data_IF_472215610124
#
_entry.id   IF_472215610124
#
_cell.length_a   1.000
_cell.length_b   1.000
_cell.length_c   1.000
_cell.angle_alpha   90.00
_cell.angle_beta   90.00
_cell.angle_gamma   90.00
#
_symmetry.space_group_name_H-M   'P 1'
#
loop_
_entity.id
_entity.type
_entity.pdbx_description
1 polymer ?
#
# COMPACT_ATOMS: atom_id res chain seq x y z
N UNK A 1 7.05 -65.17 -9.90
CA UNK A 1 7.62 -64.21 -10.00
C UNK A 1 6.17 -63.50 -10.87
N UNK A 2 6.96 -61.33 -10.60
CA UNK A 2 5.99 -60.93 -11.49
C UNK A 2 5.31 -59.72 -10.07
N UNK A 3 6.39 -58.96 -10.06
CA UNK A 3 6.59 -57.85 -8.83
C UNK A 3 5.52 -56.80 -10.24
N UNK A 4 4.38 -56.07 -9.97
CA UNK A 4 3.73 -55.01 -11.31
C UNK A 4 4.60 -53.89 -10.51
N UNK A 5 5.57 -53.45 -11.31
CA UNK A 5 5.69 -51.64 -11.06
C UNK A 5 4.30 -51.28 -11.61
N UNK A 6 3.77 -50.26 -10.45
CA UNK A 6 2.97 -48.75 -11.09
C UNK A 6 4.50 -48.00 -10.95
N UNK A 7 5.12 -47.19 -11.63
CA UNK A 7 5.37 -45.73 -11.89
C UNK A 7 4.68 -44.92 -11.21
N UNK A 8 5.02 -44.38 -10.38
CA UNK A 8 3.84 -43.31 -9.56
C UNK A 8 4.78 -41.97 -10.41
N UNK A 9 3.81 -41.38 -12.02
CA UNK A 9 4.24 -40.07 -12.32
C UNK A 9 4.70 -39.02 -10.90
N UNK A 10 5.89 -38.71 -11.04
CA UNK A 10 6.02 -37.41 -10.79
C UNK A 10 5.58 -35.89 -10.98
N UNK A 11 4.08 -35.86 -10.14
CA UNK A 11 3.99 -34.32 -10.75
C UNK A 11 4.58 -33.21 -10.29
N UNK A 12 5.33 -32.78 -11.68
CA UNK A 12 6.33 -31.20 -11.77
C UNK A 12 4.67 -30.58 -11.25
N UNK A 13 5.30 -30.36 -9.61
CA UNK A 13 4.51 -28.94 -8.84
C UNK A 13 5.78 -28.06 -10.04
N UNK A 14 5.22 -27.27 -11.00
CA UNK A 14 4.69 -25.83 -11.41
C UNK A 14 5.11 -24.71 -10.09
N UNK A 15 5.89 -24.30 -10.12
CA UNK A 15 6.07 -23.32 -9.03
C UNK A 15 5.54 -22.36 -9.62
N UNK A 16 4.31 -21.63 -9.73
CA UNK A 16 4.12 -20.62 -9.99
C UNK A 16 4.51 -19.50 -9.46
N UNK A 17 5.24 -18.84 -10.04
CA UNK A 17 5.77 -17.72 -9.60
C UNK A 17 4.72 -16.79 -8.84
N UNK A 18 4.33 -16.69 -7.81
CA UNK A 18 3.38 -15.32 -7.11
C UNK A 18 3.85 -14.00 -7.80
N UNK A 19 3.72 -13.61 -8.81
CA UNK A 19 3.49 -12.15 -8.65
C UNK A 19 3.03 -11.20 -7.96
N UNK A 20 3.50 -10.74 -7.02
CA UNK A 20 2.72 -10.16 -6.04
C UNK A 20 3.13 -8.88 -6.53
N UNK A 21 1.37 -8.24 -6.41
CA UNK A 21 1.17 -6.79 -7.05
C UNK A 21 1.30 -5.76 -6.33
N UNK A 22 2.33 -5.12 -6.41
CA UNK A 22 2.49 -3.74 -5.54
C UNK A 22 1.22 -2.60 -6.19
N UNK A 23 0.37 -2.39 -5.39
CA UNK A 23 -0.54 -1.30 -5.70
C UNK A 23 -0.51 -0.07 -5.22
N UNK A 24 -0.85 1.42 -6.44
CA UNK A 24 -0.62 2.42 -5.75
C UNK A 24 -1.97 3.36 -6.32
N UNK A 25 -2.57 4.34 -5.47
CA UNK A 25 -3.61 4.70 -5.33
C UNK A 25 -3.27 6.10 -5.25
N UNK A 26 -3.83 7.23 -6.26
CA UNK A 26 -3.66 8.39 -6.10
C UNK A 26 -4.44 8.97 -5.45
N UNK A 27 -3.50 9.85 -4.70
CA UNK A 27 -4.35 10.97 -3.16
C UNK A 27 -5.15 12.07 -4.16
N UNK A 28 -6.18 12.13 -4.03
CA UNK A 28 -7.26 13.64 -3.75
C UNK A 28 -7.54 14.45 -2.85
N UNK A 29 -7.34 15.20 -2.81
CA UNK A 29 -7.56 16.81 -1.86
C UNK A 29 -8.22 16.38 -0.53
N UNK A 30 -7.33 16.24 0.42
CA UNK A 30 -7.81 16.57 1.74
C UNK A 30 -8.71 17.17 2.53
N UNK A 31 -9.64 16.93 2.95
CA UNK A 31 -10.53 17.01 3.83
C UNK A 31 -10.18 17.85 5.08
N UNK A 32 -9.58 17.03 5.48
CA UNK A 32 -8.90 17.08 7.58
C UNK A 32 -7.73 16.77 7.35
N UNK A 33 -6.83 17.59 7.48
CA UNK A 33 -5.43 17.20 8.38
C UNK A 33 -4.89 17.59 9.61
N UNK A 34 -4.89 16.90 10.34
CA UNK A 34 -4.61 17.80 12.09
C UNK A 34 -2.99 17.55 11.94
N UNK A 35 -2.86 17.60 13.03
CA UNK A 35 -1.15 17.88 13.46
C UNK A 35 -0.89 15.90 13.59
N UNK A 36 -1.47 15.13 13.57
CA UNK A 36 -1.16 13.77 14.11
C UNK A 36 -2.08 12.95 12.69
N UNK A 37 -3.35 13.58 12.05
CA UNK A 37 -3.93 12.43 10.95
C UNK A 37 -4.05 13.05 9.84
N UNK A 38 -3.75 12.45 8.57
CA UNK A 38 -4.14 12.77 7.41
C UNK A 38 -4.59 11.46 6.60
N UNK A 39 -5.81 11.89 5.97
CA UNK A 39 -6.58 11.11 5.15
C UNK A 39 -7.06 11.55 3.80
N UNK A 40 -6.29 10.03 2.96
CA UNK A 40 -6.18 10.08 1.26
C UNK A 40 -7.35 9.26 1.07
N UNK A 41 -7.78 9.88 -0.27
CA UNK A 41 -8.87 9.62 -0.88
C UNK A 41 -8.48 8.93 -2.21
N UNK A 42 -8.73 7.82 -2.59
CA UNK A 42 -8.46 7.24 -3.68
C UNK A 42 -9.13 7.81 -5.23
N UNK A 43 -8.71 7.35 -6.44
CA UNK A 43 -8.98 8.15 -8.25
C UNK A 43 -10.95 8.01 -7.97
N UNK A 44 -11.45 7.48 -7.06
CA UNK A 44 -13.09 7.13 -7.02
C UNK A 44 -13.39 7.80 -5.92
N UNK A 45 -12.97 8.33 -5.14
CA UNK A 45 -13.15 8.83 -3.50
C UNK A 45 -13.35 7.95 -2.84
N UNK A 46 -13.85 6.50 -2.47
CA UNK A 46 -14.54 5.41 -1.95
C UNK A 46 -13.68 5.02 -0.94
N UNK A 47 -12.49 4.93 -2.00
CA UNK A 47 -11.08 4.14 -1.33
C UNK A 47 -10.52 4.96 -0.26
N UNK A 48 -10.37 4.98 1.56
CA UNK A 48 -9.54 6.21 1.99
C UNK A 48 -8.43 6.11 3.21
N UNK A 49 -7.29 6.22 2.69
CA UNK A 49 -6.53 5.44 3.61
C UNK A 49 -6.26 6.38 5.06
N UNK A 50 -5.52 6.34 5.96
CA UNK A 50 -5.43 7.27 7.32
C UNK A 50 -3.67 7.24 7.57
N UNK A 51 -2.77 8.39 7.04
CA UNK A 51 -1.40 8.23 7.54
C UNK A 51 -1.53 8.82 8.76
N UNK A 52 -0.90 8.13 10.00
CA UNK A 52 -0.07 8.19 11.28
C UNK A 52 1.11 8.58 11.11
N UNK A 53 1.93 10.13 11.57
CA UNK A 53 3.44 9.93 11.67
C UNK A 53 3.06 10.59 13.00
N UNK A 54 3.51 9.40 13.65
CA UNK A 54 3.88 9.63 15.35
C UNK A 54 5.76 8.89 15.38
N UNK A 55 5.93 9.68 16.57
CA UNK A 55 7.77 9.17 16.84
C UNK A 55 7.46 6.97 17.06
N UNK A 56 6.19 6.84 17.40
CA UNK A 56 6.35 5.64 18.11
C UNK A 56 5.25 4.48 16.94
N UNK A 57 4.89 5.21 16.19
CA UNK A 57 3.94 5.25 14.86
C UNK A 57 4.09 5.67 13.56
N UNK A 58 4.95 5.04 12.41
CA UNK A 58 4.70 5.49 11.65
C UNK A 58 4.15 4.77 10.33
N UNK A 59 2.98 4.68 10.28
CA UNK A 59 2.00 4.14 9.47
C UNK A 59 1.17 4.62 9.02
N UNK A 60 0.38 3.45 7.96
CA UNK A 60 -1.15 4.02 7.24
C UNK A 60 -1.77 2.64 7.21
N UNK A 61 -2.95 3.40 8.02
CA UNK A 61 -4.18 2.04 8.03
C UNK A 61 -5.13 2.62 6.48
N UNK A 62 -5.30 1.12 5.93
CA UNK A 62 -6.14 1.79 4.99
C UNK A 62 -7.36 1.21 5.22
N UNK A 63 -8.69 1.95 5.02
CA UNK A 63 -10.02 1.54 5.46
C UNK A 63 -10.47 2.12 4.22
N UNK A 64 -11.42 0.80 3.51
CA UNK A 64 -11.98 0.71 2.13
C UNK A 64 -12.54 -1.30 1.83
N UNK A 65 -13.66 -0.50 2.80
CA UNK A 65 -14.87 -1.95 2.48
C UNK A 65 -14.67 -2.77 1.27
N UNK A 66 -14.56 -2.11 0.24
CA UNK A 66 -14.65 -3.06 -0.76
C UNK A 66 -12.83 -3.29 -1.68
N UNK A 67 -11.86 -3.22 -1.06
CA UNK A 67 -10.89 -3.96 -0.98
C UNK A 67 -10.42 -4.45 -0.20
N UNK A 68 -11.36 -5.81 0.83
CA UNK A 68 -11.59 -6.42 1.73
C UNK A 68 -10.27 -6.93 1.85
N UNK A 69 -8.63 -7.84 1.52
CA UNK A 69 -7.47 -7.46 1.27
C UNK A 69 -6.58 -6.14 2.33
N UNK A 70 -6.92 -5.29 2.05
CA UNK A 70 -6.63 -4.22 2.71
C UNK A 70 -7.21 -2.87 3.72
N UNK A 71 -8.81 -3.90 4.06
CA UNK A 71 -9.61 -3.36 4.72
C UNK A 71 -8.86 -3.43 6.30
N UNK A 72 -8.50 -2.52 7.32
CA UNK A 72 -8.26 -2.39 8.96
C UNK A 72 -6.47 -3.16 8.34
N UNK A 73 -6.36 -3.20 7.09
CA UNK A 73 -4.48 -2.92 7.19
C UNK A 73 -3.91 -1.93 7.77
N UNK A 74 -2.92 -2.63 8.63
CA UNK A 74 -1.50 -1.43 8.95
C UNK A 74 -0.30 -1.61 7.37
N UNK A 75 -0.19 -0.70 6.98
CA UNK A 75 1.45 -0.27 6.19
C UNK A 75 2.41 0.96 6.58
N UNK A 76 3.51 0.14 7.54
CA UNK A 76 4.54 1.00 7.38
C UNK A 76 5.61 1.28 6.78
N UNK A 77 5.95 2.72 7.23
CA UNK A 77 7.13 3.88 6.39
C UNK A 77 8.04 2.96 7.06
N UNK A 78 9.33 3.29 6.27
CA UNK A 78 10.40 2.68 7.07
C UNK A 78 10.98 3.43 8.26
N UNK A 79 11.06 4.92 7.93
CA UNK A 79 11.11 5.57 9.50
C UNK A 79 9.58 6.79 9.43
N UNK A 80 10.01 6.89 11.32
CA UNK A 80 9.20 8.23 11.02
C UNK A 80 9.34 9.49 9.86
N UNK A 81 10.97 9.74 10.21
CA UNK A 81 11.50 10.76 8.88
C UNK A 81 10.77 10.69 7.31
N UNK A 82 10.44 9.53 7.10
CA UNK A 82 9.96 8.83 5.48
C UNK A 82 8.61 9.35 5.51
N UNK A 83 7.52 9.03 6.85
CA UNK A 83 6.17 9.83 7.31
C UNK A 83 6.27 11.12 7.46
N UNK A 84 7.32 11.86 7.74
CA UNK A 84 7.09 13.11 8.01
C UNK A 84 7.39 13.77 6.47
N UNK A 85 8.26 13.61 5.92
CA UNK A 85 8.59 13.62 4.45
C UNK A 85 7.02 13.29 3.68
N UNK A 86 6.47 12.19 3.49
CA UNK A 86 5.09 11.41 3.02
C UNK A 86 3.98 12.69 3.33
N UNK A 87 3.89 13.22 4.30
CA UNK A 87 3.00 13.98 4.87
C UNK A 87 3.20 15.19 4.41
N UNK A 88 4.61 15.81 4.23
CA UNK A 88 4.66 16.52 3.46
C UNK A 88 4.53 17.09 2.10
N UNK A 89 4.84 15.72 1.46
CA UNK A 89 4.74 15.37 -0.09
C UNK A 89 3.09 15.98 -0.31
N UNK A 90 1.95 15.24 0.44
CA UNK A 90 0.77 15.07 0.60
C UNK A 90 -0.31 16.26 0.69
N UNK A 91 0.64 17.21 1.77
CA UNK A 91 0.30 18.73 2.07
C UNK A 91 0.79 19.52 0.52
N UNK A 92 1.89 19.05 0.17
CA UNK A 92 2.05 20.21 -0.97
C UNK A 92 1.95 19.68 -2.55
N UNK A 93 0.85 18.55 -2.52
CA UNK A 93 -0.08 18.52 -3.36
C UNK A 93 -0.99 19.29 -4.21
N UNK A 94 -1.17 20.41 -3.66
CA UNK A 94 -1.90 21.61 -3.37
C UNK A 94 -1.25 22.46 -4.70
N UNK A 95 -0.15 22.24 -4.91
CA UNK A 95 0.77 23.02 -5.96
C UNK A 95 1.40 22.56 -7.55
N UNK A 96 0.57 21.65 -7.99
CA UNK A 96 0.19 21.47 -9.65
C UNK A 96 0.97 19.89 -9.24
N UNK A 97 1.17 19.31 -8.30
CA UNK A 97 1.81 17.61 -8.22
C UNK A 97 0.64 16.48 -7.74
N UNK A 98 0.72 15.35 -8.81
CA UNK A 98 -0.12 14.26 -8.15
C UNK A 98 1.10 13.93 -7.09
N UNK A 99 -0.06 13.35 -6.04
CA UNK A 99 0.76 12.02 -4.95
C UNK A 99 0.00 10.74 -5.06
N UNK A 100 0.59 9.85 -5.27
CA UNK A 100 0.68 8.68 -5.46
C UNK A 100 0.99 7.91 -3.85
N UNK A 101 0.49 7.42 -3.27
CA UNK A 101 0.27 6.32 -2.03
C UNK A 101 0.60 4.73 -2.90
N UNK A 102 2.01 4.00 -2.30
CA UNK A 102 2.04 2.93 -2.70
C UNK A 102 2.19 1.89 -1.51
N UNK A 103 1.45 0.92 -2.10
CA UNK A 103 1.16 -0.11 -0.44
C UNK A 103 2.12 -1.35 -1.13
N UNK A 104 3.46 -2.10 -0.43
CA UNK A 104 3.65 -3.47 -0.86
C UNK A 104 2.72 -4.09 0.16
N UNK A 105 1.73 -4.99 0.13
CA UNK A 105 0.77 -6.31 0.68
C UNK A 105 1.55 -7.13 1.31
N UNK A 106 3.33 -7.38 1.02
CA UNK A 106 3.99 -8.53 1.31
C UNK A 106 4.80 -7.80 2.24
N UNK A 107 5.44 -6.83 2.20
CA UNK A 107 6.69 -6.34 3.43
C UNK A 107 5.70 -5.35 4.47
N UNK A 108 4.40 -4.70 3.89
CA UNK A 108 3.56 -4.19 4.33
C UNK A 108 4.09 -2.39 4.69
N UNK A 109 4.99 -2.63 3.43
CA UNK A 109 5.15 -1.02 3.42
C UNK A 109 4.40 -0.01 2.82
N UNK A 110 4.95 0.93 3.24
CA UNK A 110 3.67 2.27 2.51
C UNK A 110 4.92 2.65 2.13
N UNK A 111 4.88 3.95 0.97
CA UNK A 111 5.79 4.70 0.15
C UNK A 111 4.73 5.86 -0.48
N UNK A 112 4.94 7.11 -0.04
CA UNK A 112 4.49 8.10 -1.38
C UNK A 112 5.19 8.87 -1.99
N UNK A 113 5.32 8.64 -3.24
CA UNK A 113 5.81 9.77 -3.92
C UNK A 113 4.72 11.05 -4.86
N UNK A 114 5.48 12.19 -5.36
CA UNK A 114 5.02 13.04 -5.63
C UNK A 114 5.00 12.36 -7.57
N UNK A 115 4.35 12.22 -8.49
CA UNK A 115 4.57 12.20 -10.00
C UNK A 115 4.06 13.46 -10.69
N UNK A 116 3.98 13.59 -11.83
CA UNK A 116 3.33 14.76 -12.43
C UNK A 116 3.59 15.79 -11.86
N UNK A 117 4.29 17.11 -11.17
CA UNK A 117 4.36 17.99 -11.39
C UNK A 117 4.58 19.11 -12.47
N UNK A 118 3.55 20.10 -12.08
CA UNK A 118 3.43 21.00 -13.47
C UNK A 118 4.26 22.38 -12.53
#
# INVERSE_FOLDING_TARGET
MKILSWAIGICLLCTVPAFSATRSFRVYSLKQVTSQVDRLYGADRNAFATLFCRDDAAEVMFVDGRIPELDGVNFFFESPKACFEARALIRSSYRNCTTELSLNTRSLAAQVKASHCQ
#
